data_IF_757548953979
#
_entry.id   IF_757548953979
#
_cell.length_a   1.000
_cell.length_b   1.000
_cell.length_c   1.000
_cell.angle_alpha   90.00
_cell.angle_beta   90.00
_cell.angle_gamma   90.00
#
_symmetry.space_group_name_H-M   'P 1'
#
loop_
_entity.id
_entity.type
_entity.pdbx_description
1 polymer ?
#
# COMPACT_ATOMS: atom_id res chain seq x y z
N UNK A 1 16.92 1.16 3.65
CA UNK A 1 15.10 1.14 2.89
C UNK A 1 14.53 0.11 3.24
N UNK A 2 13.20 0.31 3.77
CA UNK A 2 12.51 0.10 4.78
C UNK A 2 10.92 0.47 4.47
N UNK A 3 9.99 0.30 4.11
CA UNK A 3 8.46 0.09 4.29
C UNK A 3 7.96 0.16 5.22
N UNK A 4 7.34 0.93 5.93
CA UNK A 4 6.41 1.21 7.24
C UNK A 4 5.17 1.03 6.87
N UNK A 5 4.25 0.89 7.79
CA UNK A 5 2.87 1.40 7.73
C UNK A 5 2.55 1.97 9.37
N UNK A 6 1.41 3.12 9.28
CA UNK A 6 1.34 2.86 10.58
C UNK A 6 -0.44 3.97 10.29
N UNK A 7 -0.79 4.48 11.27
CA UNK A 7 -1.92 4.82 11.10
C UNK A 7 -2.11 6.70 12.28
N UNK A 8 -3.16 7.65 11.60
CA UNK A 8 -2.88 8.75 12.25
C UNK A 8 -3.13 8.66 13.77
N UNK A 9 -3.60 7.34 14.68
CA UNK A 9 -3.89 7.06 15.79
C UNK A 9 -3.04 6.96 16.66
N UNK A 10 -1.75 6.63 15.64
CA UNK A 10 -0.70 5.61 16.41
C UNK A 10 0.61 7.60 16.13
N UNK A 11 0.44 7.59 15.68
CA UNK A 11 1.27 9.41 15.34
C UNK A 11 0.83 10.56 16.27
N UNK A 12 -0.30 10.53 16.51
CA UNK A 12 -0.73 11.61 17.58
C UNK A 12 -0.87 10.68 19.15
N UNK A 13 0.24 9.93 19.73
CA UNK A 13 0.42 9.47 20.72
C UNK A 13 2.39 9.31 20.27
N UNK A 14 2.82 10.00 19.72
CA UNK A 14 4.11 9.79 19.57
C UNK A 14 4.54 8.64 19.53
N UNK A 15 3.77 7.83 18.49
CA UNK A 15 4.17 6.31 18.89
C UNK A 15 4.69 6.03 16.78
N UNK A 16 4.90 4.52 16.85
CA UNK A 16 5.23 4.57 15.40
C UNK A 16 6.45 3.23 15.42
N UNK A 17 6.86 2.20 14.53
CA UNK A 17 7.53 1.63 14.59
C UNK A 17 8.65 2.03 13.17
N UNK A 18 8.79 3.02 12.88
CA UNK A 18 9.54 3.40 12.13
C UNK A 18 10.74 4.31 12.23
N UNK A 19 11.41 4.38 11.45
CA UNK A 19 12.78 5.08 11.92
C UNK A 19 12.47 6.77 12.02
N UNK A 20 13.06 7.80 12.78
CA UNK A 20 12.87 8.79 12.91
C UNK A 20 13.14 9.92 11.84
N UNK A 21 13.94 9.52 10.83
CA UNK A 21 14.40 9.92 9.43
C UNK A 21 13.20 9.67 8.19
N UNK A 22 12.27 8.62 8.41
CA UNK A 22 11.18 8.09 7.62
C UNK A 22 10.22 9.30 7.10
N UNK A 23 10.38 8.67 5.57
CA UNK A 23 9.05 10.16 5.18
C UNK A 23 8.07 9.67 5.77
N UNK A 24 6.96 10.80 5.86
CA UNK A 24 5.83 10.10 6.60
C UNK A 24 5.05 10.52 5.53
N UNK A 25 4.08 9.60 4.19
CA UNK A 25 3.23 9.99 3.62
C UNK A 25 1.59 9.41 4.01
N UNK A 26 1.29 10.85 4.00
CA UNK A 26 -0.55 10.29 4.12
C UNK A 26 -1.24 9.97 2.79
N UNK A 27 -2.03 8.88 2.78
CA UNK A 27 -2.58 7.81 1.94
C UNK A 27 -4.00 8.06 2.24
N UNK A 28 -4.85 9.49 1.92
CA UNK A 28 -6.45 9.26 2.06
C UNK A 28 -6.66 10.27 1.39
N UNK A 29 -7.96 10.03 0.55
CA UNK A 29 -8.88 10.56 -0.66
C UNK A 29 -8.72 12.25 0.02
N UNK A 30 -9.75 12.10 1.52
CA UNK A 30 -9.86 13.48 1.57
C UNK A 30 -8.94 13.22 2.91
N UNK A 31 -7.88 13.96 3.55
CA UNK A 31 -7.36 14.06 4.08
C UNK A 31 -7.00 14.99 5.36
N UNK A 32 -7.95 14.33 6.29
CA UNK A 32 -8.27 15.13 7.55
C UNK A 32 -7.30 16.36 8.05
N UNK A 33 -7.79 17.32 8.37
CA UNK A 33 -6.77 18.62 8.91
C UNK A 33 -5.76 17.74 9.77
N UNK A 34 -6.08 16.95 10.87
CA UNK A 34 -5.29 16.20 11.77
C UNK A 34 -3.77 15.48 11.00
N UNK A 35 -4.42 14.67 10.09
CA UNK A 35 -3.46 14.09 9.31
C UNK A 35 -2.45 14.66 8.34
N UNK A 36 -2.41 15.78 7.89
CA UNK A 36 -1.78 16.97 7.33
C UNK A 36 -1.06 17.49 7.97
N UNK A 37 -1.25 17.14 9.35
CA UNK A 37 -0.24 18.05 10.45
C UNK A 37 0.93 17.33 10.65
N UNK A 38 0.54 15.77 10.61
CA UNK A 38 1.02 15.02 11.30
C UNK A 38 2.08 14.24 10.18
N UNK A 39 1.96 14.22 9.20
CA UNK A 39 3.01 13.93 8.16
C UNK A 39 3.53 15.03 7.14
N UNK A 40 4.68 14.19 6.46
CA UNK A 40 5.67 15.59 5.48
C UNK A 40 4.57 15.56 4.07
N UNK A 41 3.90 14.84 3.39
CA UNK A 41 3.39 15.02 3.00
C UNK A 41 2.19 14.46 2.58
N UNK A 42 1.30 14.44 1.85
CA UNK A 42 0.14 13.57 1.74
C UNK A 42 -0.47 13.61 -0.09
N UNK A 43 -0.53 12.18 -0.18
CA UNK A 43 -0.80 11.62 -1.47
C UNK A 43 -2.01 11.28 -1.81
N UNK A 44 -3.47 12.03 -2.00
CA UNK A 44 -4.77 11.56 -2.31
C UNK A 44 -4.85 10.81 -3.68
N UNK A 45 -4.07 10.93 -4.36
CA UNK A 45 -3.66 10.11 -5.61
C UNK A 45 -4.09 8.57 -5.22
N UNK A 46 -3.31 8.48 -4.04
CA UNK A 46 -2.59 6.92 -3.95
C UNK A 46 -3.97 6.11 -2.85
N UNK A 47 -4.85 7.41 -2.80
CA UNK A 47 -6.39 6.46 -2.05
C UNK A 47 -7.30 5.65 -2.65
N UNK A 48 -7.48 4.72 -2.43
CA UNK A 48 -8.78 3.89 -2.99
C UNK A 48 -10.06 4.76 -3.63
N UNK A 49 -10.18 4.87 -5.21
CA UNK A 49 -11.11 5.89 -5.91
C UNK A 49 -12.93 5.26 -5.02
N UNK A 50 -13.48 6.57 -4.33
CA UNK A 50 -14.21 6.60 -4.09
C UNK A 50 -15.58 5.63 -4.51
N UNK A 51 -15.81 5.45 -5.94
CA UNK A 51 -16.61 4.10 -5.91
C UNK A 51 -16.50 3.02 -5.53
N UNK A 52 -14.94 2.62 -5.41
CA UNK A 52 -15.22 1.41 -4.68
C UNK A 52 -14.61 1.24 -3.39
N UNK A 53 -15.01 2.60 -2.53
CA UNK A 53 -14.76 3.05 -1.62
C UNK A 53 -16.65 2.49 -1.32
N UNK A 54 -17.56 3.29 -1.50
CA UNK A 54 -19.00 3.02 -2.13
C UNK A 54 -19.44 1.62 -2.21
N UNK A 55 -18.90 0.76 -3.11
CA UNK A 55 -18.94 -0.50 -3.21
C UNK A 55 -19.07 -1.28 -2.06
N UNK A 56 -17.38 -1.54 -1.52
CA UNK A 56 -17.19 -1.98 -0.40
C UNK A 56 -17.80 -1.83 1.10
N UNK A 57 -18.74 -0.30 1.04
CA UNK A 57 -19.31 0.19 2.41
C UNK A 57 -20.65 -0.54 2.08
N UNK A 58 -21.23 -0.47 0.89
CA UNK A 58 -22.63 -1.56 0.64
C UNK A 58 -22.42 -2.55 0.85
N UNK A 59 -22.10 -3.66 0.41
CA UNK A 59 -21.15 -4.81 0.63
C UNK A 59 -21.30 -5.43 2.06
N UNK A 60 -20.10 -4.63 2.77
CA UNK A 60 -19.97 -4.59 3.97
C UNK A 60 -21.32 -4.24 5.61
N UNK A 61 -22.10 -3.35 4.31
CA UNK A 61 -23.19 -2.95 5.34
C UNK A 61 -24.42 -3.88 4.89
N UNK A 62 -24.96 -4.73 3.89
CA UNK A 62 -25.17 -5.82 4.04
C UNK A 62 -24.90 -7.40 4.38
N UNK A 63 -23.57 -7.62 4.45
CA UNK A 63 -22.90 -8.59 5.41
C UNK A 63 -23.34 -8.00 7.36
N UNK A 64 -23.48 -7.35 7.39
CA UNK A 64 -23.62 -6.99 9.27
C UNK A 64 -24.88 -6.97 9.48
N UNK A 65 -26.24 -6.76 8.50
CA UNK A 65 -27.35 -6.90 8.09
C UNK A 65 -27.41 -8.77 8.13
N UNK A 66 -26.73 -9.41 7.69
CA UNK A 66 -26.53 -11.00 7.57
C UNK A 66 -26.40 -11.73 8.81
N UNK A 67 -25.89 -10.52 9.97
CA UNK A 67 -25.55 -11.09 10.91
C UNK A 67 -23.92 -11.52 10.69
N UNK A 68 -23.00 -11.20 10.29
CA UNK A 68 -21.85 -10.37 10.29
C UNK A 68 -21.12 -9.97 10.97
N UNK A 69 -20.13 -10.14 12.51
CA UNK A 69 -19.59 -8.92 12.80
C UNK A 69 -18.42 -8.24 12.08
N UNK A 70 -18.49 -6.45 12.79
CA UNK A 70 -17.97 -5.76 11.52
C UNK A 70 -16.31 -5.93 10.80
N UNK A 71 -15.47 -6.68 11.89
CA UNK A 71 -14.46 -7.18 10.99
C UNK A 71 -14.45 -8.55 10.01
N UNK A 72 -15.84 -9.09 10.38
CA UNK A 72 -15.81 -10.18 9.18
C UNK A 72 -16.31 -9.71 7.85
N UNK A 73 -17.74 -8.66 8.25
CA UNK A 73 -18.70 -7.89 6.97
C UNK A 73 -17.11 -7.07 6.08
N UNK A 74 -16.18 -6.81 7.02
CA UNK A 74 -15.75 -5.63 5.68
C UNK A 74 -14.32 -6.86 5.47
N UNK A 75 -13.80 -7.57 5.80
CA UNK A 75 -13.26 -8.52 4.67
C UNK A 75 -14.13 -9.45 3.85
N UNK A 76 -14.79 -9.66 4.53
CA UNK A 76 -15.91 -10.32 3.65
C UNK A 76 -16.73 -9.46 2.13
N UNK A 77 -16.45 -8.05 2.61
CA UNK A 77 -16.59 -7.47 1.50
C UNK A 77 -15.61 -7.03 0.98
N UNK A 78 -14.41 -7.13 1.64
CA UNK A 78 -13.63 -7.02 0.56
C UNK A 78 -13.16 -7.95 -0.58
N UNK A 79 -13.26 -8.88 -0.12
CA UNK A 79 -13.36 -10.31 -1.29
C UNK A 79 -14.31 -10.33 -2.54
N UNK A 80 -15.28 -9.73 -1.98
CA UNK A 80 -16.83 -9.84 -2.30
C UNK A 80 -16.84 -8.57 -3.77
N UNK A 81 -16.26 -7.67 -3.24
CA UNK A 81 -15.70 -6.47 -4.71
C UNK A 81 -14.63 -7.48 -5.10
N UNK A 82 -13.53 -7.47 -4.82
CA UNK A 82 -12.70 -7.78 -5.56
C UNK A 82 -11.51 -6.56 -5.15
N UNK A 83 -11.66 -6.08 -4.08
CA UNK A 83 -10.89 -4.47 -4.02
C UNK A 83 -9.51 -4.61 -3.89
N UNK A 84 -8.82 -5.59 -3.72
CA UNK A 84 -7.43 -5.36 -4.20
C UNK A 84 -6.92 -5.77 -5.61
N UNK A 85 -7.57 -6.55 -6.04
CA UNK A 85 -7.55 -6.30 -7.29
C UNK A 85 -7.90 -4.82 -8.30
N UNK A 86 -9.15 -4.68 -8.11
CA UNK A 86 -9.83 -3.05 -8.58
C UNK A 86 -8.53 -1.89 -8.04
N UNK A 87 -8.17 -2.27 -6.97
CA UNK A 87 -7.40 -1.04 -6.29
C UNK A 87 -6.04 -1.09 -7.26
N UNK A 88 -5.39 -2.16 -7.52
CA UNK A 88 -4.36 -2.62 -8.25
C UNK A 88 -4.13 -1.31 -9.34
N UNK A 89 -5.34 -2.29 -10.33
CA UNK A 89 -5.48 -1.97 -11.62
C UNK A 89 -6.29 0.09 -11.55
N UNK A 90 -6.28 0.86 -10.54
CA UNK A 90 -6.75 1.84 -10.32
C UNK A 90 -5.66 2.78 -10.17
N UNK A 91 -4.29 1.90 -9.38
CA UNK A 91 -2.67 2.27 -8.90
C UNK A 91 -2.16 2.10 -10.34
N UNK A 92 -2.59 1.25 -11.26
CA UNK A 92 -1.90 1.07 -12.76
C UNK A 92 -2.27 2.11 -13.97
N UNK A 93 -3.63 2.14 -13.59
CA UNK A 93 -4.39 2.80 -14.82
C UNK A 93 -4.63 4.69 -14.92
N UNK A 94 -4.77 4.80 -13.22
CA UNK A 94 -4.41 6.53 -12.95
C UNK A 94 -2.89 6.98 -13.59
N UNK A 95 -2.89 7.97 -14.01
CA UNK A 95 -1.67 8.74 -14.01
C UNK A 95 -1.21 9.35 -12.97
N UNK A 96 -2.03 9.85 -12.13
CA UNK A 96 -1.70 10.71 -10.81
C UNK A 96 -1.07 9.88 -9.91
N UNK A 97 -1.62 8.40 -9.65
CA UNK A 97 -1.85 7.13 -8.82
C UNK A 97 -0.10 6.63 -9.49
N UNK A 98 0.24 6.38 -10.38
CA UNK A 98 1.55 5.69 -11.38
C UNK A 98 2.43 6.88 -10.97
N UNK A 99 2.68 8.29 -11.26
CA UNK A 99 3.83 9.42 -10.78
C UNK A 99 3.64 9.43 -9.63
N UNK A 100 2.66 8.98 -8.72
CA UNK A 100 3.24 8.95 -7.13
C UNK A 100 3.41 7.52 -6.75
N UNK A 101 2.81 6.39 -7.16
CA UNK A 101 3.91 5.58 -7.02
C UNK A 101 5.84 5.59 -7.86
N UNK A 102 5.96 5.65 -8.79
CA UNK A 102 7.30 6.01 -9.59
C UNK A 102 8.18 7.35 -8.45
N UNK A 103 7.19 8.10 -8.29
CA UNK A 103 8.05 8.98 -7.18
C UNK A 103 8.56 8.21 -6.08
N UNK A 104 7.77 7.28 -5.58
CA UNK A 104 7.92 6.99 -4.23
C UNK A 104 8.82 5.78 -4.16
N UNK A 105 8.79 4.66 -5.29
CA UNK A 105 9.85 3.70 -6.22
C UNK A 105 11.52 4.89 -6.27
N UNK A 106 11.40 5.86 -6.52
CA UNK A 106 12.40 6.76 -6.76
C UNK A 106 13.09 6.89 -5.49
N UNK A 107 12.48 7.57 -4.65
CA UNK A 107 13.03 8.14 -2.83
C UNK A 107 13.52 6.36 -2.21
N UNK A 108 12.40 5.77 -2.67
CA UNK A 108 13.26 4.21 -2.20
C UNK A 108 14.30 3.84 -2.57
N UNK A 109 14.59 3.34 -4.20
CA UNK A 109 15.77 3.46 -4.32
C UNK A 109 17.27 4.47 -4.50
N UNK A 110 16.83 5.66 -4.34
CA UNK A 110 18.05 6.85 -3.17
C UNK A 110 18.13 6.40 -1.90
N UNK A 111 17.42 5.16 -1.52
CA UNK A 111 17.58 4.89 0.00
C UNK A 111 17.45 5.80 1.23
N UNK A 112 16.14 5.72 0.86
CA UNK A 112 14.86 7.01 1.75
C UNK A 112 13.85 5.46 2.42
N UNK A 113 13.86 5.70 3.38
CA UNK A 113 12.44 5.27 4.72
C UNK A 113 11.55 5.24 4.52
N UNK A 114 10.57 4.82 4.10
CA UNK A 114 8.70 5.49 3.90
C UNK A 114 8.28 4.95 4.67
N UNK A 115 7.37 5.70 5.70
CA UNK A 115 6.35 5.57 6.45
C UNK A 115 4.50 5.41 6.00
N UNK A 116 3.75 5.00 5.33
CA UNK A 116 2.76 4.91 5.04
C UNK A 116 1.42 5.11 6.02
N UNK A 117 1.19 6.47 5.94
CA UNK A 117 0.48 7.04 7.09
C UNK A 117 -1.03 6.75 6.41
N UNK A 118 -1.87 6.06 7.47
CA UNK A 118 -3.55 5.93 7.17
C UNK A 118 -4.73 6.21 8.14
N UNK A 119 -5.80 6.64 7.88
CA UNK A 119 -6.19 7.50 8.86
C UNK A 119 -7.34 6.53 9.87
N UNK A 120 -6.89 4.77 9.45
CA UNK A 120 -7.39 3.80 10.41
C UNK A 120 -6.42 2.65 10.82
N UNK A 121 -6.58 2.34 12.05
CA UNK A 121 -5.69 1.05 12.41
C UNK A 121 -6.33 0.23 11.34
N UNK A 122 -5.10 -1.00 10.90
CA UNK A 122 -5.17 -2.19 9.58
C UNK A 122 -5.12 -3.43 10.44
N UNK A 123 -4.69 -3.42 11.57
CA UNK A 123 -5.41 -4.50 12.83
C UNK A 123 -5.39 -6.01 12.24
N UNK A 124 -6.75 -6.68 12.17
CA UNK A 124 -6.68 -8.14 11.65
C UNK A 124 -8.08 -7.14 9.81
N UNK A 125 -8.07 -6.13 9.83
CA UNK A 125 -8.68 -5.59 8.55
C UNK A 125 -7.89 -5.51 7.47
N UNK A 126 -8.32 -5.95 6.44
CA UNK A 126 -7.47 -6.26 5.03
C UNK A 126 -7.75 -4.28 4.85
N UNK A 127 -6.35 -3.76 4.26
CA UNK A 127 -6.11 -2.59 4.13
C UNK A 127 -5.59 -1.95 2.90
N UNK A 128 -5.99 -1.08 1.99
CA UNK A 128 -5.02 -0.97 0.58
C UNK A 128 -3.91 -0.33 1.05
N UNK A 129 -4.04 0.13 2.42
CA UNK A 129 -2.30 0.21 2.89
C UNK A 129 -1.29 -0.98 2.37
N UNK A 130 -1.47 -2.54 3.10
CA UNK A 130 -1.22 -3.44 2.43
C UNK A 130 -0.57 -3.97 0.71
N UNK A 131 -1.99 -3.70 0.17
CA UNK A 131 -1.82 -3.75 -1.03
C UNK A 131 -0.89 -2.56 -1.96
N UNK A 132 -1.43 -1.49 -1.35
CA UNK A 132 -0.04 -0.27 -1.63
C UNK A 132 1.86 -0.80 -1.71
N UNK A 133 1.72 -1.23 -0.13
CA UNK A 133 3.20 -1.53 0.50
C UNK A 133 3.86 -3.08 -0.50
N UNK A 134 2.80 -3.70 -0.89
CA UNK A 134 3.07 -5.06 -1.92
C UNK A 134 3.20 -4.48 -3.05
N UNK A 135 2.56 -3.60 -3.79
CA UNK A 135 2.78 -2.99 -5.25
C UNK A 135 4.47 -1.69 -5.25
N UNK A 136 4.38 -1.70 -4.46
CA UNK A 136 5.88 -0.41 -3.76
C UNK A 136 6.69 -1.86 -4.15
N UNK A 137 6.54 -2.41 -3.03
CA UNK A 137 8.12 -4.07 -2.57
C UNK A 137 8.08 -4.54 -4.19
N UNK A 138 7.06 -5.16 -5.32
CA UNK A 138 7.36 -5.45 -6.35
C UNK A 138 8.14 -4.32 -7.57
N UNK A 139 7.60 -3.02 -7.36
CA UNK A 139 8.42 -2.17 -8.19
C UNK A 139 9.82 -1.87 -7.81
N UNK A 140 10.17 -1.96 -6.74
CA UNK A 140 11.32 -1.16 -6.34
C UNK A 140 12.75 -2.89 -5.66
N UNK A 141 12.13 -4.04 -5.71
CA UNK A 141 12.53 -4.96 -5.31
C UNK A 141 13.07 -5.72 -7.06
N UNK A 142 12.12 -5.47 -8.21
CA UNK A 142 12.40 -5.60 -9.75
C UNK A 142 11.78 -6.93 -9.85
N UNK A 143 11.99 -7.38 -10.96
CA UNK A 143 11.89 -8.72 -11.08
C UNK A 143 13.29 -9.27 -10.81
N UNK A 144 14.22 -9.18 -9.85
CA UNK A 144 15.37 -9.72 -9.52
C UNK A 144 15.34 -11.25 -8.60
N UNK A 145 15.05 -12.46 -9.66
CA UNK A 145 15.58 -13.34 -9.42
C UNK A 145 14.85 -14.92 -10.62
N UNK A 146 14.86 -14.60 -11.65
CA UNK A 146 14.64 -15.22 -12.83
C UNK A 146 14.84 -15.05 -14.12
N UNK A 147 16.48 -14.83 -14.35
CA UNK A 147 17.35 -15.53 -15.79
C UNK A 147 18.35 -15.21 -15.44
N UNK A 148 19.21 -15.15 -14.75
CA UNK A 148 20.79 -15.15 -15.03
C UNK A 148 21.45 -16.99 -14.61
N UNK A 149 20.77 -17.70 -15.93
CA UNK A 149 21.56 -18.97 -15.88
C UNK A 149 22.78 -18.18 -16.97
N UNK A 150 23.58 -17.74 -16.30
CA UNK A 150 25.09 -17.73 -17.15
C UNK A 150 26.03 -19.15 -17.24
N UNK A 151 25.23 -20.14 -17.79
CA UNK A 151 26.23 -20.92 -18.50
C UNK A 151 26.94 -20.73 -19.49
N UNK A 152 28.09 -19.63 -19.46
CA UNK A 152 29.37 -19.51 -20.06
C UNK A 152 30.18 -20.77 -19.33
N UNK A 153 30.23 -22.07 -19.31
CA UNK A 153 31.44 -22.92 -19.54
C UNK A 153 31.49 -23.82 -20.67
N UNK A 154 32.30 -22.64 -21.39
CA UNK A 154 33.23 -23.65 -22.19
C UNK A 154 34.41 -24.36 -21.71
N UNK A 155 35.14 -25.34 -21.21
CA UNK A 155 36.25 -25.88 -21.25
C UNK A 155 36.56 -26.93 -22.44
N UNK A 156 37.20 -26.37 -22.91
CA UNK A 156 37.73 -27.36 -24.03
C UNK A 156 38.79 -28.81 -23.00
N UNK A 157 38.45 -29.89 -23.45
CA UNK A 157 38.80 -31.55 -23.02
C UNK A 157 39.33 -32.52 -23.91
N UNK A 158 40.23 -32.27 -24.14
CA UNK A 158 40.73 -32.80 -24.83
C UNK A 158 41.39 -34.69 -23.89
N UNK A 159 41.01 -35.35 -24.68
CA UNK A 159 41.76 -36.83 -24.49
C UNK A 159 40.94 -37.86 -25.25
#
# INVERSE_FOLDING_TARGET
MALYDTYVGELDRDGGDFPPEARLIGVAASPPGRLRALVDETRPALAPPPALLDDHADAAESFRIDGLCESGAHNAAWDRVDFADRYREHLASDPDASTAIDSLCAALADGADLALVGPERSGELRSHRTVLREVLAERTEGPDDADRVDDADRVDGIC
#
